data_IF_434686127743
#
_entry.id   IF_434686127743
#
_cell.length_a   1.000
_cell.length_b   1.000
_cell.length_c   1.000
_cell.angle_alpha   90.00
_cell.angle_beta   90.00
_cell.angle_gamma   90.00
#
_symmetry.space_group_name_H-M   'P 1'
#
loop_
_entity.id
_entity.type
_entity.pdbx_description
1 polymer ?
#
# COMPACT_ATOMS: atom_id res chain seq x y z
N UNK A 1 -32.55 -18.84 -27.95
CA UNK A 1 -31.83 -19.61 -27.16
C UNK A 1 -32.62 -19.44 -25.20
N UNK A 2 -33.17 -19.73 -25.00
CA UNK A 2 -33.37 -19.58 -23.54
C UNK A 2 -33.17 -21.36 -23.01
N UNK A 3 -32.51 -20.94 -22.05
CA UNK A 3 -33.14 -22.22 -21.08
C UNK A 3 -32.30 -21.89 -19.52
N UNK A 4 -33.23 -21.05 -18.89
CA UNK A 4 -34.07 -21.64 -17.69
C UNK A 4 -34.02 -23.07 -16.35
N UNK A 5 -33.79 -23.14 -15.68
CA UNK A 5 -34.49 -22.39 -14.46
C UNK A 5 -34.10 -22.98 -13.03
N UNK A 6 -33.64 -22.50 -12.31
CA UNK A 6 -33.75 -23.01 -10.76
C UNK A 6 -32.97 -24.37 -10.57
N UNK A 7 -32.06 -24.55 -9.28
CA UNK A 7 -32.03 -25.22 -7.98
C UNK A 7 -31.76 -24.37 -6.87
N UNK A 8 -32.50 -24.14 -6.09
CA UNK A 8 -31.96 -24.20 -4.63
C UNK A 8 -31.49 -22.80 -3.76
N UNK A 9 -32.78 -21.92 -3.51
CA UNK A 9 -32.41 -21.11 -2.57
C UNK A 9 -32.45 -22.15 -1.24
N UNK A 10 -31.66 -21.89 -0.87
CA UNK A 10 -31.61 -22.08 0.61
C UNK A 10 -30.58 -20.97 1.43
N UNK A 11 -31.33 -20.11 2.01
CA UNK A 11 -31.00 -18.76 3.49
C UNK A 11 -29.92 -19.72 4.19
N UNK A 12 -28.79 -19.41 4.40
CA UNK A 12 -27.79 -19.05 5.57
C UNK A 12 -26.79 -18.64 5.35
N UNK A 13 -26.22 -17.23 5.94
CA UNK A 13 -24.90 -17.31 5.56
C UNK A 13 -24.55 -16.20 5.30
N UNK A 14 -24.71 -14.98 5.36
CA UNK A 14 -23.99 -13.45 5.61
C UNK A 14 -22.59 -13.58 5.32
N UNK A 15 -22.05 -14.41 4.25
CA UNK A 15 -20.85 -14.04 3.90
C UNK A 15 -20.60 -12.50 4.09
N UNK A 16 -20.03 -12.11 4.53
CA UNK A 16 -19.48 -10.60 4.36
C UNK A 16 -18.30 -10.92 3.22
N UNK A 17 -18.58 -10.20 1.74
CA UNK A 17 -17.72 -10.03 1.37
C UNK A 17 -17.45 -8.68 1.70
N UNK A 18 -16.67 -8.95 2.75
CA UNK A 18 -15.89 -8.06 3.20
C UNK A 18 -14.45 -7.22 1.95
N UNK A 19 -15.24 -6.41 1.16
CA UNK A 19 -13.79 -6.11 0.19
C UNK A 19 -12.57 -5.68 0.96
N UNK A 20 -11.87 -6.07 1.68
CA UNK A 20 -10.99 -6.02 2.13
C UNK A 20 -9.88 -5.53 1.05
N UNK A 21 -9.99 -4.16 0.98
CA UNK A 21 -9.41 -3.67 -0.05
C UNK A 21 -8.00 -3.68 0.74
N UNK A 22 -6.91 -4.49 0.06
CA UNK A 22 -5.65 -4.50 0.13
C UNK A 22 -5.20 -2.80 0.74
N UNK A 23 -4.42 -2.47 1.81
CA UNK A 23 -4.08 -1.73 1.91
C UNK A 23 -2.80 -1.03 0.77
N UNK A 24 -3.75 -0.68 -0.39
CA UNK A 24 -2.63 0.23 -1.05
C UNK A 24 -2.14 2.00 -0.95
N UNK A 25 -2.73 2.23 -0.16
CA UNK A 25 -2.39 3.06 0.52
C UNK A 25 -0.66 4.06 1.18
N UNK A 26 -0.09 4.20 0.25
CA UNK A 26 0.95 4.59 1.16
C UNK A 26 0.69 6.34 1.91
N UNK A 27 0.15 6.10 2.92
CA UNK A 27 -0.31 7.17 3.56
C UNK A 27 1.14 7.70 4.31
N UNK A 28 1.93 9.01 3.49
CA UNK A 28 2.73 9.43 3.99
C UNK A 28 2.47 9.96 5.38
N UNK A 29 3.42 10.13 6.60
CA UNK A 29 3.42 10.93 7.90
C UNK A 29 3.27 12.48 7.50
N UNK A 30 2.80 13.51 7.99
CA UNK A 30 2.94 14.60 7.58
C UNK A 30 4.20 15.26 7.99
N UNK A 31 5.36 16.23 7.01
CA UNK A 31 6.70 16.22 6.72
C UNK A 31 6.77 17.63 7.11
N UNK A 32 7.40 18.03 8.33
CA UNK A 32 7.22 19.41 9.14
C UNK A 32 8.69 20.26 8.72
N UNK A 33 8.97 20.83 8.51
CA UNK A 33 10.66 21.33 8.42
C UNK A 33 11.16 21.71 9.94
N UNK A 34 12.51 21.19 9.91
CA UNK A 34 12.84 21.49 11.21
C UNK A 34 12.53 19.78 12.30
N UNK A 35 11.79 19.23 12.21
CA UNK A 35 11.30 17.65 13.00
C UNK A 35 12.40 16.99 11.93
N UNK A 36 12.52 15.78 12.59
CA UNK A 36 13.10 14.68 12.27
C UNK A 36 12.43 13.91 11.06
N UNK A 37 13.13 13.79 9.71
CA UNK A 37 13.03 13.03 9.11
C UNK A 37 11.90 11.73 9.54
N UNK A 38 10.98 11.45 8.95
CA UNK A 38 10.21 9.90 9.32
C UNK A 38 10.85 8.42 8.73
N UNK A 39 11.19 7.36 9.48
CA UNK A 39 12.15 6.31 9.12
C UNK A 39 11.00 5.65 8.00
N UNK A 40 11.09 6.04 7.07
CA UNK A 40 10.79 5.27 6.14
C UNK A 40 11.22 4.47 5.25
N UNK A 41 10.80 3.07 4.49
CA UNK A 41 11.29 2.11 4.10
C UNK A 41 10.83 1.97 2.79
N UNK A 42 11.65 1.90 1.91
CA UNK A 42 11.34 2.39 -0.07
C UNK A 42 12.23 1.22 -0.47
N UNK A 43 11.39 0.50 -1.18
CA UNK A 43 12.14 -0.69 -2.64
C UNK A 43 12.85 -0.02 -3.34
N UNK A 44 14.29 -0.31 -2.83
CA UNK A 44 15.31 0.09 -3.79
C UNK A 44 15.04 -0.46 -5.53
N UNK A 45 15.84 0.32 -6.37
CA UNK A 45 15.72 0.06 -7.57
C UNK A 45 16.60 -1.12 -7.93
N UNK A 46 17.63 -1.20 -7.57
CA UNK A 46 18.18 -2.15 -7.85
C UNK A 46 18.32 -3.30 -7.72
N UNK A 47 18.03 -3.78 -6.95
CA UNK A 47 17.72 -5.27 -6.34
C UNK A 47 16.44 -5.41 -5.88
N UNK A 48 15.55 -4.76 -5.69
CA UNK A 48 14.29 -4.66 -4.77
C UNK A 48 14.17 -4.92 -3.45
N UNK A 49 15.31 -4.71 -2.61
CA UNK A 49 15.33 -5.58 -1.49
C UNK A 49 14.79 -3.83 -0.50
N UNK A 50 14.37 -3.96 0.69
CA UNK A 50 13.90 -2.66 1.61
C UNK A 50 15.27 -2.43 1.90
N UNK A 51 15.12 -0.77 1.60
CA UNK A 51 16.17 0.34 2.07
C UNK A 51 15.84 1.00 3.42
N UNK A 52 16.34 1.73 4.20
CA UNK A 52 15.62 2.51 5.00
C UNK A 52 16.55 3.76 4.83
N UNK A 53 15.43 5.11 5.25
CA UNK A 53 16.45 6.85 5.15
C UNK A 53 17.45 6.62 5.96
N UNK A 54 17.03 5.64 7.19
CA UNK A 54 17.94 5.72 8.45
C UNK A 54 19.37 5.87 8.16
N UNK A 55 19.69 4.39 6.87
CA UNK A 55 20.61 3.87 6.29
C UNK A 55 21.74 5.42 5.68
N UNK A 56 21.00 6.83 5.63
CA UNK A 56 21.61 7.47 5.01
C UNK A 56 22.07 8.82 6.06
N UNK A 57 22.16 8.19 7.68
CA UNK A 57 22.61 9.14 9.08
C UNK A 57 23.19 10.00 8.63
N UNK A 58 23.87 11.54 8.57
CA UNK A 58 25.07 11.62 8.71
C UNK A 58 25.32 12.39 7.39
N UNK A 59 24.37 12.31 6.67
CA UNK A 59 24.69 12.68 5.14
C UNK A 59 23.64 13.43 4.64
N UNK A 60 23.51 14.69 3.64
CA UNK A 60 22.37 15.66 2.66
C UNK A 60 21.84 14.54 2.07
N UNK A 61 20.53 14.39 2.30
CA UNK A 61 19.79 13.36 1.46
C UNK A 61 18.84 14.13 0.94
N UNK A 62 18.43 13.45 -0.38
CA UNK A 62 17.19 13.93 -0.96
C UNK A 62 16.16 13.10 -1.30
N UNK A 63 15.04 13.21 -1.26
CA UNK A 63 13.96 12.11 -1.42
C UNK A 63 12.91 12.78 -2.65
N UNK A 64 13.16 12.36 -3.91
CA UNK A 64 11.92 12.48 -4.65
C UNK A 64 11.29 11.08 -4.86
N UNK A 65 9.67 11.55 -5.08
CA UNK A 65 8.86 10.86 -4.74
C UNK A 65 7.72 11.02 -6.73
N UNK A 66 7.69 10.05 -7.08
CA UNK A 66 6.86 10.50 -8.15
C UNK A 66 5.74 9.66 -8.21
N UNK A 67 4.81 10.22 -8.76
CA UNK A 67 3.75 10.04 -9.08
C UNK A 67 3.23 9.04 -10.23
N UNK A 68 4.06 8.44 -11.68
CA UNK A 68 4.38 7.55 -12.38
C UNK A 68 5.82 7.99 -12.76
N UNK A 69 6.17 6.83 -13.08
CA UNK A 69 7.29 6.35 -14.40
C UNK A 69 6.86 7.36 -15.90
#
# INVERSE_FOLDING_TARGET
MRNDWICGLLLTGATLWGGGQPATGFTAPPLTVGEPFPNLLFPAAADHRPVSVHQFHGRKTLVHLFASW
#
